data_IF_534539016548
#
_entry.id   IF_534539016548
#
_cell.length_a   1.000
_cell.length_b   1.000
_cell.length_c   1.000
_cell.angle_alpha   90.00
_cell.angle_beta   90.00
_cell.angle_gamma   90.00
#
_symmetry.space_group_name_H-M   'P 1'
#
loop_
_entity.id
_entity.type
_entity.pdbx_description
1 polymer ?
#
# COMPACT_ATOMS: atom_id res chain seq x y z
N UNK A 1 -6.74 -24.01 1.18
CA UNK A 1 -6.96 -24.07 2.51
C UNK A 1 -8.25 -23.30 2.62
N UNK A 2 -9.17 -23.88 3.55
CA UNK A 2 -10.60 -22.85 4.30
C UNK A 2 -10.41 -22.79 5.69
N UNK A 3 -11.09 -21.55 6.01
CA UNK A 3 -11.48 -21.02 6.92
C UNK A 3 -12.71 -21.09 7.13
N UNK A 4 -13.63 -21.46 8.33
CA UNK A 4 -14.63 -21.13 8.88
C UNK A 4 -15.44 -19.33 9.10
N UNK A 5 -16.42 -18.93 8.51
CA UNK A 5 -16.85 -17.73 9.57
C UNK A 5 -17.43 -18.20 10.21
N UNK A 6 -16.50 -17.58 11.75
CA UNK A 6 -17.83 -17.88 13.27
C UNK A 6 -18.55 -16.80 13.23
N UNK A 7 -19.04 -16.70 14.65
CA UNK A 7 -20.35 -16.30 15.12
C UNK A 7 -19.75 -14.76 15.17
N UNK A 8 -20.85 -13.96 14.51
CA UNK A 8 -20.59 -12.67 14.59
C UNK A 8 -19.53 -11.99 13.05
N UNK A 9 -19.61 -12.87 12.37
CA UNK A 9 -18.62 -12.61 10.88
C UNK A 9 -17.30 -12.89 11.19
N UNK A 10 -16.41 -12.98 11.87
CA UNK A 10 -15.23 -13.24 12.48
C UNK A 10 -14.33 -14.41 11.67
N UNK A 11 -13.19 -14.23 11.15
CA UNK A 11 -12.28 -15.31 10.37
C UNK A 11 -11.37 -15.30 11.44
N UNK A 12 -10.94 -16.66 11.83
CA UNK A 12 -9.36 -16.66 11.82
C UNK A 12 -8.41 -16.60 11.19
N UNK A 13 -7.73 -15.69 11.27
CA UNK A 13 -6.45 -15.49 9.64
C UNK A 13 -5.16 -16.74 10.48
N UNK A 14 -5.04 -17.75 9.97
CA UNK A 14 -4.07 -18.53 9.97
C UNK A 14 -2.73 -18.01 10.21
N UNK A 15 -2.09 -18.70 11.26
CA UNK A 15 -0.63 -18.06 11.81
C UNK A 15 0.12 -18.15 10.91
N UNK A 16 0.43 -19.01 9.79
CA UNK A 16 1.19 -19.10 8.76
C UNK A 16 0.73 -17.59 8.04
N UNK A 17 -0.19 -16.99 7.70
CA UNK A 17 -0.76 -16.03 6.58
C UNK A 17 -0.34 -14.74 7.45
N UNK A 18 -0.57 -15.06 9.01
CA UNK A 18 -0.34 -13.97 9.94
C UNK A 18 1.14 -13.38 9.68
N UNK A 19 2.04 -14.34 9.72
CA UNK A 19 3.45 -14.11 9.28
C UNK A 19 4.06 -13.38 8.45
N UNK A 20 3.38 -13.88 7.24
CA UNK A 20 3.82 -13.61 5.88
C UNK A 20 3.38 -12.13 5.49
N UNK A 21 1.80 -11.90 6.37
CA UNK A 21 1.46 -10.40 6.16
C UNK A 21 2.11 -9.58 7.59
N UNK A 22 3.28 -9.95 8.20
CA UNK A 22 3.71 -9.25 9.52
C UNK A 22 2.75 -8.52 10.15
N UNK A 23 1.42 -9.20 10.51
CA UNK A 23 0.66 -9.08 11.54
C UNK A 23 1.04 -9.66 12.80
N UNK A 24 1.18 -8.86 13.70
CA UNK A 24 0.88 -9.22 15.05
C UNK A 24 -0.20 -9.07 15.70
N UNK A 25 -0.99 -10.09 17.08
CA UNK A 25 -1.76 -9.22 17.73
C UNK A 25 -1.95 -7.91 18.57
N UNK A 26 -3.49 -7.28 18.31
CA UNK A 26 -3.53 -6.04 17.82
C UNK A 26 -3.17 -5.09 16.98
N UNK A 27 -2.36 -5.95 16.02
CA UNK A 27 -2.54 -4.55 14.89
C UNK A 27 -3.90 -4.68 14.16
N UNK A 28 -3.77 -3.28 13.65
CA UNK A 28 -4.95 -3.18 12.55
C UNK A 28 -4.80 -3.79 11.23
N UNK A 29 -5.71 -3.65 10.19
CA UNK A 29 -5.70 -4.58 8.61
C UNK A 29 -6.55 -4.13 8.17
N UNK A 30 -6.29 -3.65 7.08
CA UNK A 30 -7.30 -3.02 6.26
C UNK A 30 -7.98 -4.11 5.21
N UNK A 31 -9.57 -3.72 5.04
CA UNK A 31 -10.46 -4.49 4.70
C UNK A 31 -10.95 -3.92 3.36
N UNK A 32 -10.63 -4.58 2.09
CA UNK A 32 -11.37 -3.59 0.82
C UNK A 32 -12.33 -4.83 -0.29
N UNK A 33 -12.65 -4.65 -0.45
CA UNK A 33 -14.09 -5.46 -1.61
C UNK A 33 -13.32 -4.89 -2.92
N UNK A 34 -12.83 -6.01 -3.60
CA UNK A 34 -12.83 -5.73 -4.65
C UNK A 34 -13.85 -6.29 -6.01
N UNK A 35 -14.60 -5.25 -6.37
CA UNK A 35 -15.75 -5.59 -7.59
C UNK A 35 -15.40 -6.64 -8.68
N UNK A 36 -14.13 -6.27 -9.07
CA UNK A 36 -13.37 -6.80 -10.17
C UNK A 36 -13.11 -8.67 -9.83
N UNK A 37 -12.50 -8.99 -8.97
CA UNK A 37 -11.91 -9.72 -8.79
C UNK A 37 -13.42 -10.46 -7.81
N UNK A 38 -14.40 -10.47 -7.38
CA UNK A 38 -15.45 -10.13 -6.15
C UNK A 38 -14.66 -11.18 -5.35
N UNK A 39 -14.32 -10.35 -4.52
CA UNK A 39 -12.58 -10.82 -3.34
C UNK A 39 -13.02 -9.95 -2.17
N UNK A 40 -12.81 -10.40 -0.98
CA UNK A 40 -12.49 -9.62 0.10
C UNK A 40 -11.05 -9.71 0.52
N UNK A 41 -10.53 -8.62 0.08
CA UNK A 41 -8.98 -8.16 0.51
C UNK A 41 -8.54 -7.72 1.70
N UNK A 42 -7.57 -8.89 2.18
CA UNK A 42 -7.07 -8.32 3.33
C UNK A 42 -5.49 -7.64 3.54
N UNK A 43 -5.20 -6.29 3.87
CA UNK A 43 -3.39 -6.31 3.33
C UNK A 43 -3.44 -5.00 4.72
N UNK A 44 -2.18 -4.83 5.22
CA UNK A 44 -1.31 -3.91 5.89
C UNK A 44 -1.23 -2.82 5.10
N UNK A 45 -1.27 -1.71 6.21
CA UNK A 45 -1.20 -0.27 5.72
C UNK A 45 0.33 -0.26 5.05
N UNK A 46 1.64 -1.05 5.56
CA UNK A 46 2.58 -1.36 4.86
C UNK A 46 2.96 -1.95 3.70
N UNK A 47 2.04 -2.97 3.40
CA UNK A 47 1.80 -3.27 2.02
C UNK A 47 1.39 -2.31 1.24
N UNK A 48 -0.17 -2.02 1.62
CA UNK A 48 -0.55 -0.89 0.73
C UNK A 48 0.47 0.42 0.45
N UNK A 49 0.95 0.83 1.25
CA UNK A 49 2.31 2.22 0.72
C UNK A 49 3.55 1.29 -0.28
N UNK A 50 4.04 0.01 0.19
CA UNK A 50 4.68 -0.63 -1.11
C UNK A 50 4.14 -1.18 -2.07
N UNK A 51 3.36 -1.39 -2.23
CA UNK A 51 2.11 -1.91 -3.79
C UNK A 51 2.24 -0.28 -4.14
N UNK A 52 1.97 0.47 -3.79
CA UNK A 52 1.75 2.45 -4.50
C UNK A 52 2.76 2.67 -4.56
N UNK A 53 4.01 2.73 -4.06
CA UNK A 53 5.29 3.06 -4.27
C UNK A 53 5.67 2.10 -5.63
N UNK A 54 5.37 1.35 -5.63
CA UNK A 54 5.94 -0.04 -6.76
C UNK A 54 4.83 0.47 -8.48
N UNK A 55 4.07 0.79 -7.98
CA UNK A 55 3.26 1.39 -8.97
C UNK A 55 3.68 2.37 -9.44
N UNK A 56 3.97 3.70 -9.08
CA UNK A 56 4.42 4.69 -9.30
C UNK A 56 5.59 4.77 -9.88
N UNK A 57 6.79 3.44 -9.33
CA UNK A 57 8.37 3.56 -9.52
C UNK A 57 7.80 2.62 -11.27
N UNK A 58 6.72 1.84 -11.70
CA UNK A 58 6.71 1.38 -12.82
C UNK A 58 6.56 2.47 -14.18
N UNK A 59 5.86 3.61 -13.99
CA UNK A 59 5.57 4.59 -14.82
C UNK A 59 7.07 5.48 -14.69
N UNK A 60 7.80 6.25 -13.55
CA UNK A 60 8.73 7.36 -13.12
C UNK A 60 9.24 6.63 -14.21
N UNK A 61 9.17 7.97 -15.32
CA UNK A 61 10.56 7.47 -16.01
C UNK A 61 11.39 8.46 -16.16
N UNK A 62 11.69 9.45 -15.10
CA UNK A 62 12.52 10.67 -14.99
C UNK A 62 14.17 9.64 -14.10
N UNK A 63 14.84 10.30 -14.92
CA UNK A 63 16.29 10.00 -14.13
C UNK A 63 16.73 11.18 -13.22
N UNK A 64 16.60 10.39 -12.20
CA UNK A 64 16.80 12.12 -10.52
C UNK A 64 15.47 12.72 -10.24
N UNK A 65 15.42 13.44 -9.20
CA UNK A 65 14.32 13.84 -8.38
C UNK A 65 13.97 15.27 -9.27
N UNK A 66 12.65 15.05 -9.71
CA UNK A 66 11.56 15.94 -10.31
C UNK A 66 11.13 16.85 -9.05
N UNK A 67 11.32 16.75 -8.31
CA UNK A 67 11.43 17.56 -6.96
C UNK A 67 12.31 18.77 -7.26
N UNK A 68 13.66 18.16 -7.11
CA UNK A 68 14.79 19.03 -6.64
C UNK A 68 14.93 19.97 -7.87
N UNK A 69 14.72 19.11 -9.12
CA UNK A 69 14.62 20.10 -10.61
C UNK A 69 13.68 21.28 -10.09
N UNK A 70 12.18 20.71 -10.14
CA UNK A 70 11.46 21.94 -9.90
C UNK A 70 11.42 22.84 -8.56
N UNK A 71 12.29 22.54 -7.71
CA UNK A 71 12.75 23.73 -6.82
C UNK A 71 13.60 24.36 -7.22
N UNK A 72 14.69 23.83 -7.94
CA UNK A 72 15.58 24.22 -8.57
C UNK A 72 14.92 25.44 -9.62
N UNK A 73 14.46 25.50 -10.45
CA UNK A 73 13.76 26.22 -11.57
C UNK A 73 13.21 27.10 -10.91
N UNK A 74 12.14 26.87 -9.70
CA UNK A 74 11.83 28.09 -9.03
C UNK A 74 12.72 29.02 -8.56
N UNK A 75 13.77 28.29 -8.15
CA UNK A 75 14.43 29.26 -7.13
C UNK A 75 15.05 29.95 -8.13
N UNK A 76 15.13 29.65 -9.44
CA UNK A 76 16.13 30.62 -10.71
C UNK A 76 15.16 31.62 -10.80
N UNK A 77 13.74 31.42 -11.27
CA UNK A 77 12.44 32.09 -11.60
C UNK A 77 12.42 33.14 -10.59
N UNK A 78 13.00 32.78 -9.35
CA UNK A 78 12.56 33.90 -8.35
C UNK A 78 13.35 35.01 -8.12
N UNK A 79 14.80 34.15 -8.75
CA UNK A 79 16.29 35.42 -8.51
C UNK A 79 16.33 36.37 -9.78
N UNK A 80 15.69 36.09 -10.88
CA UNK A 80 15.79 36.86 -12.50
C UNK A 80 13.70 37.60 -12.26
N UNK A 81 13.56 37.81 -11.03
CA UNK A 81 12.43 38.99 -11.18
C UNK A 81 12.56 40.30 -9.78
#
# INVERSE_FOLDING_TARGET
>A
MSVQVSQGGRIVIPAEMRQKMGISIGDQVLLTWSDDAHELRIATRKQRLQHAVDLVKRYATASGSVVDELIGERRQAAADE
#
